data_IF_128707362368
#
_entry.id   IF_128707362368
#
_cell.length_a   1.000
_cell.length_b   1.000
_cell.length_c   1.000
_cell.angle_alpha   90.00
_cell.angle_beta   90.00
_cell.angle_gamma   90.00
#
_symmetry.space_group_name_H-M   'P 1'
#
loop_
_entity.id
_entity.type
_entity.pdbx_description
1 polymer ?
#
# COMPACT_ATOMS: atom_id res chain seq x y z
N UNK A 1 -14.88 5.75 -14.15
CA UNK A 1 -16.27 4.74 -14.62
C UNK A 1 -15.83 3.65 -15.12
N UNK A 2 -16.00 2.62 -15.42
CA UNK A 2 -16.20 1.97 -15.80
C UNK A 2 -17.35 0.91 -15.57
N UNK A 3 -16.87 -0.78 -16.24
CA UNK A 3 -18.61 -1.56 -16.46
C UNK A 3 -17.74 -2.39 -14.66
N UNK A 4 -19.09 -2.47 -14.11
CA UNK A 4 -19.52 -3.69 -13.05
C UNK A 4 -20.72 -4.00 -13.09
N UNK A 5 -20.47 -5.29 -12.51
CA UNK A 5 -22.21 -6.75 -12.20
C UNK A 5 -22.86 -5.24 -11.28
N UNK A 6 -24.38 -5.45 -11.93
CA UNK A 6 -25.35 -5.13 -11.38
C UNK A 6 -26.07 -5.95 -10.26
N UNK A 7 -26.55 -5.77 -8.87
CA UNK A 7 -27.66 -6.52 -8.38
C UNK A 7 -28.37 -7.38 -9.29
N UNK A 8 -28.84 -7.31 -10.24
CA UNK A 8 -29.66 -8.01 -11.29
C UNK A 8 -28.95 -9.43 -11.74
N UNK A 9 -27.70 -9.16 -12.01
CA UNK A 9 -26.45 -9.63 -13.17
C UNK A 9 -26.09 -9.11 -13.97
N UNK A 10 -26.83 -8.50 -14.22
CA UNK A 10 -26.30 -7.41 -15.61
C UNK A 10 -25.10 -6.59 -15.85
N UNK A 11 -24.41 -6.25 -16.65
CA UNK A 11 -23.45 -5.08 -16.60
C UNK A 11 -23.77 -4.22 -16.86
N UNK A 12 -23.21 -2.97 -15.95
CA UNK A 12 -24.14 -1.62 -16.24
C UNK A 12 -23.05 -0.78 -16.76
N UNK A 13 -22.87 0.29 -16.64
CA UNK A 13 -21.58 1.66 -17.19
C UNK A 13 -21.82 2.90 -16.68
N UNK A 14 -20.58 2.62 -15.89
CA UNK A 14 -20.87 4.35 -15.10
C UNK A 14 -19.59 4.41 -14.16
N UNK A 15 -19.63 5.73 -13.26
CA UNK A 15 -18.64 5.78 -12.29
C UNK A 15 -19.13 4.86 -11.71
N UNK A 16 -18.09 4.58 -10.60
CA UNK A 16 -17.53 3.53 -9.44
C UNK A 16 -18.49 3.78 -8.13
N UNK A 17 -19.06 2.87 -7.51
CA UNK A 17 -19.65 2.70 -6.49
C UNK A 17 -19.18 2.82 -5.64
N UNK A 18 -17.58 1.82 -5.66
CA UNK A 18 -16.86 1.28 -3.98
C UNK A 18 -15.51 1.90 -4.59
N UNK A 19 -15.45 3.09 -4.43
CA UNK A 19 -14.06 3.50 -4.80
C UNK A 19 -13.36 3.46 -3.28
N UNK A 20 -11.78 3.23 -2.98
CA UNK A 20 -11.08 2.91 -1.91
C UNK A 20 -9.92 3.71 -2.18
N UNK A 21 -8.53 3.18 -0.88
CA UNK A 21 -7.77 3.46 -1.11
C UNK A 21 -6.95 1.90 -0.50
N UNK A 22 -6.00 2.35 -0.70
CA UNK A 22 -4.66 1.15 -0.12
C UNK A 22 -3.89 1.75 0.37
N UNK A 23 -3.37 1.85 1.48
CA UNK A 23 -1.90 2.28 2.16
C UNK A 23 -1.47 1.34 2.15
N UNK A 24 -0.14 2.05 1.46
CA UNK A 24 1.13 1.20 1.50
C UNK A 24 2.30 1.69 1.10
N UNK A 25 3.62 1.13 1.11
CA UNK A 25 4.90 1.68 1.28
C UNK A 25 5.54 1.09 0.05
N UNK A 26 5.96 2.08 -0.90
CA UNK A 26 6.61 2.02 -2.05
C UNK A 26 7.98 2.51 -1.85
N UNK A 27 8.81 1.47 -2.62
CA UNK A 27 10.57 1.56 -2.80
C UNK A 27 11.04 1.88 -4.45
N UNK A 28 11.46 2.41 -4.58
CA UNK A 28 12.43 2.66 -5.79
C UNK A 28 13.42 1.79 -6.12
N UNK A 29 13.80 1.12 -7.20
CA UNK A 29 14.99 0.55 -7.37
C UNK A 29 16.02 1.31 -8.05
N UNK A 30 17.25 1.38 -7.24
CA UNK A 30 18.57 1.76 -7.39
C UNK A 30 19.62 0.92 -7.87
N UNK A 31 20.29 1.26 -8.91
CA UNK A 31 21.01 -0.01 -9.63
C UNK A 31 20.02 -1.26 -10.55
N UNK A 32 21.01 -0.89 -11.70
CA UNK A 32 19.75 -1.93 -13.03
C UNK A 32 20.66 -3.07 -12.67
N UNK A 33 20.04 -4.44 -13.16
CA UNK A 33 20.32 -5.82 -14.02
C UNK A 33 20.21 -5.87 -15.07
N UNK A 34 20.87 -7.19 -15.27
CA UNK A 34 20.51 -7.76 -16.49
C UNK A 34 19.63 -8.67 -16.85
N UNK A 35 19.02 -9.06 -18.01
CA UNK A 35 17.61 -9.89 -18.46
C UNK A 35 18.75 -11.53 -17.99
N UNK A 36 17.90 -12.10 -17.17
CA UNK A 36 18.41 -13.45 -17.21
C UNK A 36 19.61 -13.24 -15.52
N UNK A 37 19.53 -12.13 -15.18
CA UNK A 37 20.82 -12.09 -14.00
C UNK A 37 19.67 -12.14 -12.17
N UNK A 38 19.46 -12.86 -11.75
CA UNK A 38 18.67 -12.29 -10.54
C UNK A 38 18.72 -12.14 -9.55
N UNK A 39 18.30 -11.33 -8.31
CA UNK A 39 18.91 -10.80 -7.32
C UNK A 39 18.39 -12.01 -6.70
N UNK A 40 19.56 -12.46 -5.14
CA UNK A 40 19.46 -13.04 -4.20
C UNK A 40 18.35 -11.73 -3.15
N UNK A 41 18.35 -12.56 -1.96
CA UNK A 41 17.69 -11.82 -0.99
C UNK A 41 18.89 -10.85 -0.16
N UNK A 42 19.77 -11.51 -0.17
CA UNK A 42 21.31 -11.14 0.08
C UNK A 42 21.65 -9.73 -0.61
N UNK A 43 21.80 -9.35 -1.85
CA UNK A 43 22.17 -9.00 -2.67
C UNK A 43 20.65 -7.82 -2.77
N UNK A 44 19.64 -7.80 -2.59
CA UNK A 44 18.62 -7.34 -2.51
C UNK A 44 18.24 -5.98 -2.41
N UNK A 45 19.04 -5.58 -1.15
CA UNK A 45 19.35 -4.42 -0.25
C UNK A 45 19.60 -3.30 -0.89
N UNK A 46 20.88 -3.92 -1.78
CA UNK A 46 21.84 -2.63 -2.54
C UNK A 46 21.11 -2.52 -3.64
N UNK A 47 20.00 -2.73 -4.43
CA UNK A 47 19.28 -2.13 -5.23
C UNK A 47 18.22 -1.65 -4.70
N UNK A 48 17.44 -1.03 -3.30
CA UNK A 48 16.67 -0.35 -2.60
C UNK A 48 17.37 1.03 -2.20
N UNK A 49 16.97 2.07 -3.33
CA UNK A 49 17.38 3.23 -3.03
C UNK A 49 16.69 4.06 -1.57
N UNK A 50 15.29 3.91 -1.61
CA UNK A 50 14.38 4.24 -0.82
C UNK A 50 12.81 4.27 -1.12
N UNK A 51 12.71 4.26 0.08
CA UNK A 51 10.98 4.17 0.55
C UNK A 51 10.45 5.64 0.15
N UNK A 52 8.79 5.67 0.04
CA UNK A 52 7.42 6.64 -0.14
C UNK A 52 6.24 5.99 0.12
N UNK A 53 5.43 6.74 0.38
CA UNK A 53 4.27 6.66 0.82
C UNK A 53 3.00 6.19 -0.62
N UNK A 54 2.32 5.25 -0.70
CA UNK A 54 1.88 4.86 -1.65
C UNK A 54 0.31 5.18 -1.33
N UNK A 55 -0.44 5.46 -1.98
CA UNK A 55 -2.20 5.48 -2.27
C UNK A 55 -2.18 4.58 -3.60
N UNK A 56 -2.72 3.10 -3.73
CA UNK A 56 -2.77 2.50 -4.72
C UNK A 56 -4.00 2.74 -4.71
N UNK A 57 -4.92 4.06 -5.31
CA UNK A 57 -6.61 4.15 -5.56
C UNK A 57 -7.33 2.46 -6.12
N UNK A 58 -8.47 2.63 -5.57
CA UNK A 58 -9.10 1.12 -5.92
C UNK A 58 -10.56 1.43 -6.36
N UNK A 59 -10.96 1.28 -7.48
CA UNK A 59 -12.40 0.75 -7.53
C UNK A 59 -12.81 -0.26 -8.26
N UNK A 60 -13.52 -0.51 -6.32
CA UNK A 60 -13.67 -2.31 -6.27
C UNK A 60 -14.93 -3.11 -6.92
N UNK A 61 -15.31 -1.97 -7.48
CA UNK A 61 -16.57 -2.66 -8.10
C UNK A 61 -16.04 -3.05 -9.80
N UNK A 62 -15.70 -2.24 -10.53
CA UNK A 62 -14.58 -2.74 -11.58
C UNK A 62 -14.10 -3.26 -11.48
N UNK A 63 -12.83 -3.78 -10.36
CA UNK A 63 -11.94 -4.89 -10.29
C UNK A 63 -12.80 -5.92 -10.19
N UNK A 64 -13.61 -6.28 -9.77
CA UNK A 64 -14.55 -7.56 -9.31
C UNK A 64 -15.20 -7.71 -10.35
N UNK A 65 -15.52 -7.03 -11.65
CA UNK A 65 -16.10 -7.86 -12.69
C UNK A 65 -14.66 -8.11 -13.70
N UNK A 66 -13.82 -7.24 -13.76
CA UNK A 66 -12.73 -7.52 -14.67
C UNK A 66 -11.69 -8.39 -14.29
N UNK A 67 -11.13 -8.79 -12.94
CA UNK A 67 -10.05 -9.34 -12.84
C UNK A 67 -10.10 -10.62 -12.83
N UNK A 68 -11.03 -11.06 -13.43
CA UNK A 68 -10.90 -13.03 -13.66
C UNK A 68 -10.25 -12.60 -15.33
N UNK A 69 -9.42 -13.45 -15.52
CA UNK A 69 -8.19 -14.32 -15.49
C UNK A 69 -7.24 -13.41 -15.26
N UNK A 70 -7.13 -12.24 -15.70
CA UNK A 70 -5.97 -11.30 -16.11
C UNK A 70 -5.19 -11.05 -14.82
N UNK A 71 -6.29 -10.29 -13.58
CA UNK A 71 -5.67 -9.70 -12.70
C UNK A 71 -6.44 -8.33 -12.49
N UNK A 72 -6.32 -7.73 -11.75
CA UNK A 72 -6.87 -5.86 -11.54
C UNK A 72 -6.51 -5.40 -12.82
N UNK A 73 -7.09 -3.82 -13.50
CA UNK A 73 -6.58 -3.36 -14.24
C UNK A 73 -7.09 -2.08 -14.08
N UNK A 74 -8.18 -1.55 -14.88
CA UNK A 74 -8.96 -0.28 -14.69
C UNK A 74 -9.62 -0.24 -13.59
N UNK A 75 -9.76 -1.12 -12.44
CA UNK A 75 -10.28 -1.04 -11.32
C UNK A 75 -8.92 -0.33 -10.27
N UNK A 76 -7.32 -0.74 -11.29
CA UNK A 76 -6.24 0.26 -10.11
C UNK A 76 -5.93 1.22 -11.37
N UNK A 77 -5.66 1.51 -12.13
CA UNK A 77 -4.95 2.02 -13.27
C UNK A 77 -5.34 3.57 -13.75
N UNK A 78 -6.46 3.92 -12.79
CA UNK A 78 -7.06 5.28 -13.50
C UNK A 78 -5.95 6.43 -12.39
N UNK A 79 -5.68 5.82 -11.10
CA UNK A 79 -4.52 7.03 -10.26
C UNK A 79 -3.98 6.28 -8.97
N UNK A 80 -2.31 6.33 -9.32
CA UNK A 80 -1.47 5.44 -7.84
C UNK A 80 -1.25 7.10 -7.47
N UNK A 81 -0.58 7.97 -6.21
CA UNK A 81 -0.16 8.47 -5.53
C UNK A 81 0.39 8.46 -4.79
N UNK A 82 1.94 8.97 -4.87
CA UNK A 82 2.96 9.10 -3.96
C UNK A 82 3.46 9.89 -3.53
N UNK A 83 3.75 9.89 -2.21
CA UNK A 83 4.44 11.17 -1.72
C UNK A 83 5.88 11.63 -1.98
N UNK A 84 6.46 13.04 -2.03
CA UNK A 84 7.23 13.38 -2.94
C UNK A 84 8.62 13.36 -2.34
N UNK A 85 8.60 12.88 -1.04
CA UNK A 85 9.95 12.78 -0.06
C UNK A 85 10.43 11.22 -0.76
N UNK A 86 11.48 10.65 -1.47
CA UNK A 86 12.29 9.35 -1.16
C UNK A 86 12.80 9.16 0.19
N UNK A 87 12.29 8.62 0.82
CA UNK A 87 13.67 8.36 2.30
C UNK A 87 14.57 7.14 1.91
N UNK A 88 15.75 7.74 2.24
CA UNK A 88 16.92 6.81 1.50
C UNK A 88 16.71 5.51 2.25
N UNK A 89 16.95 4.50 1.73
CA UNK A 89 17.08 3.02 3.11
C UNK A 89 18.17 3.30 4.34
N UNK A 90 19.14 3.76 4.05
CA UNK A 90 20.65 4.32 4.38
C UNK A 90 19.97 5.13 6.42
N UNK A 91 18.64 5.96 5.91
CA UNK A 91 18.45 6.89 6.61
C UNK A 91 17.33 5.64 7.71
N UNK A 92 16.68 4.48 7.01
CA UNK A 92 15.95 3.80 7.83
C UNK A 92 16.56 2.76 9.06
N UNK A 93 18.15 2.62 9.02
CA UNK A 93 19.24 1.50 9.25
C UNK A 93 18.41 1.70 10.97
N UNK A 94 18.08 2.73 11.49
CA UNK A 94 18.44 2.58 13.16
C UNK A 94 16.56 1.68 13.45
N UNK A 95 16.20 1.60 12.32
CA UNK A 95 14.37 1.16 12.72
C UNK A 95 13.82 -0.11 12.11
N UNK A 96 15.52 -1.05 11.80
CA UNK A 96 15.57 -2.20 11.06
C UNK A 96 14.48 -2.91 12.90
N UNK A 97 13.62 -4.22 11.97
CA UNK A 97 13.46 -4.77 13.35
C UNK A 97 13.24 -6.41 12.25
N UNK A 98 12.74 -7.49 13.33
CA UNK A 98 12.33 -8.60 12.58
C UNK A 98 11.47 -8.58 12.06
N UNK A 99 11.32 -9.15 11.02
CA UNK A 99 10.03 -9.52 10.08
C UNK A 99 9.64 -10.49 10.93
N UNK A 100 8.15 -10.90 10.63
CA UNK A 100 7.39 -11.73 10.71
C UNK A 100 8.05 -12.97 10.70
N UNK A 101 7.48 -13.80 11.29
CA UNK A 101 7.58 -15.81 11.42
C UNK A 101 6.65 -15.97 10.19
N UNK A 102 7.46 -16.82 9.22
CA UNK A 102 6.78 -17.46 8.16
C UNK A 102 6.77 -19.03 8.25
N UNK A 103 5.49 -19.03 8.05
CA UNK A 103 4.80 -20.52 8.08
C UNK A 103 3.96 -20.57 6.88
N UNK A 104 4.25 -21.52 5.90
CA UNK A 104 5.50 -22.42 5.81
C UNK A 104 6.89 -21.51 5.76
N UNK A 105 7.88 -22.36 6.10
CA UNK A 105 9.08 -21.84 5.87
C UNK A 105 9.26 -21.63 4.36
N UNK A 106 9.68 -20.51 3.75
CA UNK A 106 9.80 -20.28 2.68
C UNK A 106 10.74 -21.60 1.86
N UNK A 107 10.74 -21.63 0.52
CA UNK A 107 12.18 -21.82 -0.27
C UNK A 107 13.15 -20.94 0.10
N UNK A 108 14.78 -21.88 -0.18
CA UNK A 108 15.50 -21.48 -0.09
C UNK A 108 16.10 -20.10 -0.33
N UNK A 109 15.73 -19.76 -1.91
CA UNK A 109 15.94 -18.44 -2.46
C UNK A 109 15.43 -17.37 -1.55
N UNK A 110 14.16 -17.61 -0.90
CA UNK A 110 13.49 -16.27 -0.29
C UNK A 110 13.93 -16.79 1.56
N UNK A 111 15.11 -17.58 1.51
CA UNK A 111 15.56 -17.58 3.04
C UNK A 111 16.04 -16.00 3.44
N UNK A 112 16.38 -15.58 4.61
CA UNK A 112 17.26 -14.80 4.95
C UNK A 112 17.33 -14.94 6.61
N UNK A 113 18.18 -13.85 7.15
CA UNK A 113 18.16 -13.59 8.80
C UNK A 113 17.17 -13.06 9.30
N UNK A 114 15.96 -12.74 8.25
CA UNK A 114 14.70 -12.38 8.83
C UNK A 114 14.76 -10.71 9.21
N UNK A 115 15.90 -10.36 9.27
CA UNK A 115 16.67 -8.55 10.01
C UNK A 115 15.62 -7.50 8.89
N UNK A 116 15.17 -7.82 8.63
CA UNK A 116 14.67 -7.06 7.14
C UNK A 116 13.28 -5.80 6.90
N UNK A 117 12.41 -6.10 8.18
CA UNK A 117 11.57 -5.62 8.56
C UNK A 117 11.74 -4.11 9.03
N UNK A 118 10.96 -3.29 8.43
CA UNK A 118 11.00 -1.89 8.90
C UNK A 118 9.82 -1.42 10.08
N UNK A 119 10.02 -0.78 11.26
CA UNK A 119 9.51 0.00 12.20
C UNK A 119 9.26 0.83 11.88
N UNK A 120 8.06 1.62 10.69
CA UNK A 120 7.31 2.85 10.63
C UNK A 120 5.92 2.87 10.95
N UNK A 121 5.44 3.89 11.87
CA UNK A 121 4.26 4.11 12.02
C UNK A 121 3.68 4.67 10.72
N UNK A 122 2.36 3.85 10.55
CA UNK A 122 1.50 4.42 9.29
C UNK A 122 0.33 4.85 9.33
N UNK A 123 -0.46 5.72 9.19
CA UNK A 123 -1.68 6.93 8.84
C UNK A 123 -2.55 7.39 8.01
N UNK A 124 -3.91 6.60 8.45
CA UNK A 124 -4.79 7.30 7.11
C UNK A 124 -5.86 8.37 7.81
N UNK A 125 -6.02 9.57 7.53
CA UNK A 125 -6.54 10.60 7.87
C UNK A 125 -7.43 10.67 6.26
N UNK A 126 -9.11 10.96 6.93
CA UNK A 126 -9.95 11.03 6.20
C UNK A 126 -10.74 12.24 6.22
N UNK A 127 -11.10 13.18 5.64
CA UNK A 127 -11.43 14.12 5.87
C UNK A 127 -13.09 14.60 5.11
N UNK A 128 -13.97 14.64 5.25
CA UNK A 128 -15.31 14.78 4.45
C UNK A 128 -15.46 16.49 4.04
N UNK A 129 -16.24 16.61 2.55
CA UNK A 129 -16.30 18.29 2.48
C UNK A 129 -16.73 19.37 3.78
N UNK A 130 -16.82 18.02 5.11
CA UNK A 130 -17.81 19.61 5.21
C UNK A 130 -16.93 19.27 6.86
N UNK A 131 -15.74 18.76 6.58
CA UNK A 131 -14.78 18.53 8.00
C UNK A 131 -14.02 19.61 7.69
N UNK A 132 -12.96 20.43 8.63
CA UNK A 132 -11.78 20.78 8.62
C UNK A 132 -10.62 20.36 8.98
N UNK A 133 -10.88 19.36 9.99
CA UNK A 133 -9.92 18.55 10.43
C UNK A 133 -10.22 17.08 10.37
N UNK A 134 -8.83 16.45 9.46
CA UNK A 134 -8.98 15.01 9.12
C UNK A 134 -9.52 13.90 10.02
N UNK A 135 -10.58 12.82 10.05
CA UNK A 135 -10.25 11.68 11.41
C UNK A 135 -9.62 10.84 10.78
N UNK A 136 -8.58 10.40 12.03
CA UNK A 136 -7.86 8.66 11.69
C UNK A 136 -8.68 7.90 11.53
N UNK A 137 -8.90 7.15 10.38
CA UNK A 137 -9.41 5.94 10.32
C UNK A 137 -8.53 4.78 10.19
N UNK A 138 -7.41 4.58 10.34
CA UNK A 138 -6.54 3.49 10.50
C UNK A 138 -4.91 3.91 10.49
N UNK A 139 -4.26 3.72 11.76
CA UNK A 139 -3.60 3.83 12.28
C UNK A 139 -2.72 2.10 12.51
N UNK A 140 -1.76 1.59 11.66
CA UNK A 140 -0.49 0.72 11.46
C UNK A 140 0.71 1.01 11.75
N UNK A 141 1.31 -0.34 10.92
CA UNK A 141 2.48 -0.61 11.05
C UNK A 141 3.63 -1.10 10.00
N UNK A 142 4.14 -0.84 9.11
CA UNK A 142 5.02 -1.32 8.54
C UNK A 142 5.52 -3.07 8.78
N UNK A 143 5.76 -3.05 9.86
CA UNK A 143 6.77 -4.01 10.47
C UNK A 143 5.64 -5.37 10.90
N UNK A 144 4.45 -5.43 9.79
CA UNK A 144 3.25 -6.48 9.63
C UNK A 144 3.50 -7.06 8.67
N UNK A 145 4.05 -6.84 7.86
CA UNK A 145 4.14 -7.06 6.62
C UNK A 145 5.32 -8.62 6.61
N UNK A 146 4.69 -9.41 6.10
CA UNK A 146 4.82 -10.81 6.20
C UNK A 146 5.87 -11.10 4.82
N UNK A 147 5.90 -10.57 4.21
CA UNK A 147 7.04 -10.61 2.58
C UNK A 147 7.79 -9.49 3.06
N UNK A 148 9.40 -9.17 3.13
CA UNK A 148 10.08 -7.86 2.82
C UNK A 148 10.19 -7.34 1.51
N UNK A 149 10.25 -6.47 1.48
CA UNK A 149 11.38 -6.06 0.05
C UNK A 149 11.98 -6.37 -0.37
N UNK A 150 13.03 -7.13 -0.07
CA UNK A 150 14.43 -7.87 -0.09
C UNK A 150 14.14 -9.10 -0.58
N UNK A 151 13.04 -9.82 -0.30
CA UNK A 151 11.85 -11.02 -0.78
C UNK A 151 11.45 -10.97 -2.02
N UNK A 152 10.14 -9.63 -1.94
CA UNK A 152 9.77 -9.19 -3.34
C UNK A 152 10.85 -9.01 -4.14
N UNK A 153 11.73 -8.70 -4.39
CA UNK A 153 12.44 -8.05 -5.29
C UNK A 153 13.19 -9.60 -5.40
N UNK A 154 13.81 -10.63 -4.46
CA UNK A 154 14.46 -11.92 -5.32
C UNK A 154 13.40 -12.76 -5.62
N UNK A 155 12.10 -12.41 -5.22
CA UNK A 155 11.01 -13.21 -6.14
C UNK A 155 10.45 -12.79 -7.78
N UNK A 156 10.82 -11.56 -7.70
CA UNK A 156 10.28 -10.53 -9.02
C UNK A 156 11.68 -10.85 -9.87
N UNK A 157 12.56 -10.93 -9.49
CA UNK A 157 13.82 -11.02 -10.43
C UNK A 157 14.12 -13.14 -10.62
N UNK A 158 13.68 -13.58 -10.22
CA UNK A 158 14.11 -15.01 -9.52
C UNK A 158 13.83 -16.32 -11.42
N UNK A 159 12.71 -15.02 -11.97
CA UNK A 159 12.38 -16.32 -13.39
C UNK A 159 13.49 -15.59 -14.62
N UNK A 160 14.63 -14.32 -14.19
CA UNK A 160 14.82 -13.41 -15.18
C UNK A 160 14.57 -12.05 -15.45
N UNK A 161 13.49 -11.82 -15.20
CA UNK A 161 13.09 -10.15 -15.00
C UNK A 161 14.28 -9.19 -14.32
N UNK A 162 14.89 -8.54 -15.36
CA UNK A 162 15.26 -7.61 -14.96
C UNK A 162 14.98 -5.67 -13.87
N UNK A 163 15.92 -5.85 -13.07
CA UNK A 163 15.46 -4.43 -12.67
C UNK A 163 16.04 -3.47 -13.12
N UNK A 164 15.59 -1.80 -13.16
CA UNK A 164 15.99 -0.95 -13.93
C UNK A 164 16.25 0.03 -12.45
N UNK A 165 16.94 1.08 -12.57
CA UNK A 165 17.15 2.32 -11.49
C UNK A 165 15.60 2.97 -11.81
N UNK A 166 14.91 3.37 -11.00
CA UNK A 166 13.95 4.42 -10.94
C UNK A 166 12.14 3.56 -11.41
N UNK A 167 12.84 1.71 -11.84
CA UNK A 167 11.39 1.05 -11.20
C UNK A 167 10.75 1.50 -9.37
N UNK A 168 9.55 1.32 -9.83
CA UNK A 168 8.90 1.18 -8.38
C UNK A 168 8.19 -0.13 -7.80
N UNK A 169 8.58 -0.33 -6.84
CA UNK A 169 7.71 -1.72 -6.13
C UNK A 169 7.00 -1.14 -5.14
N UNK A 170 5.53 -1.88 -4.83
CA UNK A 170 4.80 -1.42 -3.66
C UNK A 170 5.02 -2.52 -3.30
N UNK A 171 4.34 -2.18 -1.96
CA UNK A 171 4.30 -3.45 -0.40
C UNK A 171 3.06 -4.33 -0.98
N UNK A 172 2.03 -3.92 -1.40
CA UNK A 172 0.35 -4.45 -1.61
C UNK A 172 -0.23 -3.62 0.14
N UNK A 173 -0.90 -3.77 0.14
CA UNK A 173 -1.90 -3.25 1.33
C UNK A 173 -1.51 -3.43 2.42
N UNK A 174 -0.53 -2.64 3.27
CA UNK A 174 -0.91 -3.19 4.56
C UNK A 174 -1.69 -2.84 5.87
N UNK A 175 -2.26 -3.65 6.33
CA UNK A 175 -3.29 -4.14 7.45
C UNK A 175 -2.34 -5.05 8.74
N UNK A 176 -2.66 -4.15 9.56
CA UNK A 176 -2.49 -4.55 10.85
C UNK A 176 -3.52 -5.98 11.63
N UNK A 177 -3.80 -6.60 12.19
CA UNK A 177 -4.63 -7.49 12.72
C UNK A 177 -5.39 -7.10 13.26
N UNK A 178 -5.47 -6.24 13.59
CA UNK A 178 -6.32 -5.29 14.95
C UNK A 178 -7.59 -4.18 14.41
N UNK A 179 -8.49 -4.11 14.56
CA UNK A 179 -9.80 -3.63 14.55
C UNK A 179 -9.30 -1.83 13.89
N UNK A 180 -9.11 -0.89 13.37
CA UNK A 180 -8.71 0.45 13.07
C UNK A 180 -7.09 -0.08 12.81
N UNK A 181 -6.26 -0.94 12.12
CA UNK A 181 -5.16 -0.61 11.44
C UNK A 181 -5.15 -1.80 9.91
N UNK A 182 -6.74 -1.90 9.44
CA UNK A 182 -6.11 -2.08 8.32
C UNK A 182 -6.33 -0.83 7.23
N UNK A 183 -5.43 -1.51 6.42
CA UNK A 183 -4.99 -0.34 4.73
C UNK A 183 -6.03 0.11 4.16
N UNK A 184 -7.07 -0.46 4.09
CA UNK A 184 -8.49 -0.35 3.06
C UNK A 184 -9.66 -0.02 3.63
N UNK A 185 -10.26 0.65 2.86
CA UNK A 185 -12.17 1.14 3.45
C UNK A 185 -12.44 -0.30 3.07
N UNK A 186 -12.39 -0.90 2.23
CA UNK A 186 -13.01 -2.19 2.00
C UNK A 186 -12.96 -3.13 3.70
N UNK A 187 -11.47 -3.40 3.97
CA UNK A 187 -11.86 -3.69 4.84
C UNK A 187 -11.91 -3.14 6.70
N UNK A 188 -11.60 -2.10 6.22
CA UNK A 188 -12.46 -1.05 7.87
C UNK A 188 -13.65 -1.30 7.76
N UNK A 189 -14.17 -0.99 6.96
CA UNK A 189 -16.09 -0.98 6.52
C UNK A 189 -16.18 -2.53 6.75
N UNK A 190 -15.74 -3.42 6.23
CA UNK A 190 -15.90 -4.74 6.57
C UNK A 190 -17.03 -5.32 5.18
N UNK A 191 -16.48 -4.37 3.98
CA UNK A 191 -17.25 -4.35 2.40
C UNK A 191 -18.68 -3.37 2.56
N UNK A 192 -18.91 -2.35 3.43
CA UNK A 192 -19.33 -2.17 3.54
C UNK A 192 -20.76 -2.33 4.87
N UNK A 193 -20.22 -3.60 5.28
CA UNK A 193 -21.49 -3.70 6.58
C UNK A 193 -21.40 -3.15 7.58
N UNK A 194 -20.03 -2.63 8.13
CA UNK A 194 -19.27 -1.96 9.09
C UNK A 194 -19.04 -0.47 8.89
N UNK A 195 -20.09 0.48 8.60
CA UNK A 195 -19.74 1.96 7.75
C UNK A 195 -18.91 2.60 9.42
N UNK A 196 -17.74 2.99 8.87
CA UNK A 196 -17.13 4.54 9.66
C UNK A 196 -17.52 5.52 9.86
N UNK A 197 -17.63 5.93 11.34
CA UNK A 197 -18.50 7.26 12.04
C UNK A 197 -16.96 7.98 11.98
N UNK A 198 -17.46 9.34 10.67
CA UNK A 198 -16.92 10.68 11.10
C UNK A 198 -17.45 11.58 12.58
N UNK A 199 -16.84 12.19 12.63
CA UNK A 199 -16.92 13.13 13.36
C UNK A 199 -17.90 14.43 12.79
N UNK A 200 -17.99 14.43 11.72
CA UNK A 200 -19.26 15.51 11.61
C UNK A 200 -20.48 14.73 11.55
N UNK A 201 -20.42 13.54 12.38
CA UNK A 201 -21.68 12.91 11.88
C UNK A 201 -22.20 11.56 10.78
N UNK A 202 -21.26 12.20 9.62
CA UNK A 202 -21.18 11.62 8.79
C UNK A 202 -20.61 9.90 8.93
N UNK A 203 -21.28 8.92 7.79
CA UNK A 203 -20.31 7.77 7.60
C UNK A 203 -19.82 7.65 6.20
N UNK A 204 -19.12 6.30 6.11
CA UNK A 204 -18.64 5.78 5.01
C UNK A 204 -18.08 4.40 4.81
N UNK A 205 -18.93 4.07 4.24
CA UNK A 205 -18.24 2.50 3.87
C UNK A 205 -17.47 2.53 2.48
N UNK A 206 -17.12 3.58 1.58
CA UNK A 206 -16.62 4.04 0.48
C UNK A 206 -16.36 5.02 -0.06
N UNK A 207 -15.32 5.96 -0.36
CA UNK A 207 -15.02 7.35 -0.14
C UNK A 207 -16.22 7.76 -1.43
N UNK A 208 -16.41 8.47 -1.00
CA UNK A 208 -17.86 9.75 -2.02
C UNK A 208 -16.79 11.08 -1.97
N UNK A 209 -17.65 11.70 -3.87
CA UNK A 209 -17.32 12.93 -3.82
C UNK A 209 -16.83 13.90 -2.63
N UNK A 210 -15.76 14.60 -2.92
CA UNK A 210 -15.03 16.06 -1.95
C UNK A 210 -14.22 15.80 -1.11
N UNK A 211 -14.46 14.11 -0.59
CA UNK A 211 -13.79 13.60 0.32
C UNK A 211 -12.14 13.75 0.17
N UNK A 212 -11.31 14.00 0.93
CA UNK A 212 -10.19 13.87 1.15
C UNK A 212 -9.10 13.26 1.69
N UNK A 213 -7.85 12.50 0.95
CA UNK A 213 -7.39 11.27 1.96
C UNK A 213 -6.21 11.76 2.50
N UNK A 214 -5.57 11.51 3.38
CA UNK A 214 -3.83 11.92 3.57
C UNK A 214 -3.30 10.55 4.45
N UNK A 215 -2.36 10.41 3.84
CA UNK A 215 -2.17 9.21 4.09
C UNK A 215 -0.52 9.49 4.67
N UNK A 216 0.44 9.34 5.96
CA UNK A 216 1.46 9.63 6.70
C UNK A 216 2.36 8.33 6.99
N UNK A 217 3.57 9.06 7.43
CA UNK A 217 4.76 7.44 7.87
C UNK A 217 5.82 8.58 8.46
N UNK A 218 5.42 7.66 9.64
CA UNK A 218 7.39 8.02 11.04
C UNK A 218 7.64 7.25 11.42
N UNK A 219 8.68 7.07 11.06
CA UNK A 219 9.88 5.90 12.01
C UNK A 219 10.08 6.65 13.22
N UNK A 220 10.17 6.58 14.16
CA UNK A 220 10.40 7.20 15.28
C UNK A 220 11.51 5.81 16.94
N UNK A 221 12.38 6.02 16.95
CA UNK A 221 13.18 5.83 18.55
C UNK A 221 13.33 6.64 19.38
N UNK A 222 14.56 6.41 20.31
CA UNK A 222 14.70 7.41 21.14
C UNK A 222 15.54 8.39 20.88
N UNK A 223 16.24 7.84 19.82
CA UNK A 223 17.72 8.78 19.33
C UNK A 223 16.72 9.58 18.09
N UNK A 224 16.29 9.33 17.20
CA UNK A 224 16.03 9.56 16.21
C UNK A 224 14.87 9.36 15.68
N UNK A 225 14.17 10.44 14.47
CA UNK A 225 12.73 10.55 13.94
C UNK A 225 13.25 10.60 12.35
N UNK A 226 12.21 9.76 11.67
CA UNK A 226 12.35 10.47 9.66
C UNK A 226 11.21 10.02 9.53
N UNK A 227 10.54 11.42 8.71
CA UNK A 227 9.24 11.28 8.34
C UNK A 227 8.99 11.43 7.35
N UNK A 228 7.99 10.74 6.37
CA UNK A 228 7.83 10.27 5.00
C UNK A 228 7.13 11.59 4.59
N UNK A 229 6.79 12.67 5.15
CA UNK A 229 5.50 13.64 4.74
C UNK A 229 4.45 13.08 5.25
N UNK A 230 3.50 13.63 3.70
CA UNK A 230 2.31 13.03 3.43
C UNK A 230 2.31 12.95 2.34
N UNK A 231 0.97 11.78 1.75
CA UNK A 231 0.58 12.20 0.02
C UNK A 231 -1.29 12.64 0.61
N UNK A 232 -1.43 13.50 -0.35
CA UNK A 232 -3.13 13.86 -0.42
C UNK A 232 -3.51 13.70 -0.98
N UNK A 233 -4.63 13.23 -1.57
CA UNK A 233 -5.62 13.28 -2.38
C UNK A 233 -7.37 13.45 -2.47
N UNK A 234 -8.03 14.10 -2.75
CA UNK A 234 -9.19 14.59 -3.20
C UNK A 234 -10.18 13.99 -4.13
N UNK A 235 -11.31 13.50 -3.98
CA UNK A 235 -12.03 12.81 -4.65
C UNK A 235 -12.94 13.54 -5.55
N UNK A 236 -13.23 13.66 -6.67
CA UNK A 236 -13.80 14.46 -7.85
C UNK A 236 -14.83 13.48 -8.66
N UNK A 237 -15.54 14.12 -8.73
CA UNK A 237 -16.67 13.57 -9.59
C UNK A 237 -16.44 13.06 -10.97
#
# INVERSE_FOLDING_TARGET
SGQRKEQDGSVGFGPSRHLDIELELGYVIGGDTRMGEPVSVKEAEDHIFGFFLVNDWSARDIQAWEYVPLGPFLGKSFATSISPWVVPTAALEPFRVQQPVQEPEPLAYLQGDGSWGLDIDLEVGLRSSAMTVPDIVSETNFKDMYWSPVQQIAHMTVNGASLRTGDVCASGTVSGSEPGSYGSLIELSWNGSEPIQLGDDSTRTFLQDGDQVTLRGLASNEESTVGFGEVTGVIVP
#
